data_IF_687549570958
#
_entry.id   IF_687549570958
#
_cell.length_a   1.000
_cell.length_b   1.000
_cell.length_c   1.000
_cell.angle_alpha   90.00
_cell.angle_beta   90.00
_cell.angle_gamma   90.00
#
_symmetry.space_group_name_H-M   'P 1'
#
loop_
_entity.id
_entity.type
_entity.pdbx_description
1 polymer ?
#
# COMPACT_ATOMS: atom_id res chain seq x y z
N UNK A 1 20.86 18.34 -21.95
CA UNK A 1 19.82 17.77 -22.57
C UNK A 1 18.56 17.84 -21.65
N UNK A 2 17.86 19.42 -21.18
CA UNK A 2 16.88 19.66 -20.21
C UNK A 2 15.43 19.08 -20.38
N UNK A 3 15.55 17.81 -19.60
CA UNK A 3 14.30 17.22 -19.76
C UNK A 3 12.92 18.79 -18.68
N UNK A 4 12.17 19.02 -19.61
CA UNK A 4 11.28 19.40 -19.38
C UNK A 4 10.30 18.89 -18.15
N UNK A 5 9.89 20.23 -17.13
CA UNK A 5 9.20 19.73 -15.97
C UNK A 5 8.12 19.07 -16.31
N UNK A 6 7.16 19.37 -17.16
CA UNK A 6 6.29 18.50 -16.83
C UNK A 6 5.98 16.71 -17.66
N UNK A 7 7.40 16.56 -18.09
CA UNK A 7 7.61 15.12 -18.70
C UNK A 7 8.00 14.27 -17.29
N UNK A 8 9.19 14.64 -16.40
CA UNK A 8 8.90 14.56 -14.82
C UNK A 8 7.85 14.70 -13.93
N UNK A 9 6.86 15.66 -14.19
CA UNK A 9 5.64 15.42 -13.31
C UNK A 9 4.75 14.35 -13.29
N UNK A 10 4.84 14.02 -14.56
CA UNK A 10 3.70 12.72 -15.21
C UNK A 10 4.21 11.80 -15.07
N UNK A 11 5.70 11.54 -14.60
CA UNK A 11 6.31 10.64 -14.30
C UNK A 11 6.12 10.39 -12.93
N UNK A 12 6.55 10.78 -11.96
CA UNK A 12 6.19 11.43 -10.60
C UNK A 12 4.86 10.17 -10.32
N UNK A 13 3.94 11.08 -10.87
CA UNK A 13 2.70 10.56 -10.59
C UNK A 13 2.43 9.46 -10.79
N UNK A 14 2.41 8.81 -12.27
CA UNK A 14 2.28 7.54 -12.86
C UNK A 14 3.02 6.95 -11.73
N UNK A 15 4.08 6.78 -11.50
CA UNK A 15 5.24 6.22 -10.41
C UNK A 15 4.64 6.08 -8.84
N UNK A 16 3.98 6.73 -8.39
CA UNK A 16 2.86 7.39 -7.26
C UNK A 16 1.59 6.90 -7.24
N UNK A 17 1.30 6.24 -8.46
CA UNK A 17 -0.38 5.41 -8.97
C UNK A 17 -0.43 4.28 -9.06
N UNK A 18 1.36 3.80 -9.23
CA UNK A 18 1.43 2.50 -9.30
C UNK A 18 2.24 1.47 -7.88
N UNK A 19 2.22 2.84 -7.05
CA UNK A 19 2.71 2.20 -5.64
C UNK A 19 1.24 1.68 -4.78
N UNK A 20 0.11 2.41 -5.15
CA UNK A 20 -1.22 2.28 -4.45
C UNK A 20 -0.59 3.01 -3.32
N UNK A 21 -1.09 2.84 -2.24
CA UNK A 21 -1.42 3.25 -0.22
C UNK A 21 -0.15 2.58 -0.29
N UNK A 22 0.39 3.38 0.73
CA UNK A 22 1.89 2.65 1.58
C UNK A 22 0.72 1.95 2.74
N UNK A 23 1.30 0.51 2.99
CA UNK A 23 0.59 0.26 4.32
C UNK A 23 1.60 0.08 5.13
N UNK A 24 1.47 0.20 6.72
CA UNK A 24 1.97 -0.01 7.86
C UNK A 24 2.87 -1.30 7.68
N UNK A 25 4.39 -1.49 8.00
CA UNK A 25 4.95 -2.87 8.30
C UNK A 25 5.46 -2.57 9.60
N UNK A 26 4.99 -3.69 10.13
CA UNK A 26 5.82 -4.15 11.24
C UNK A 26 4.99 -3.69 12.33
N UNK A 27 6.17 -3.03 13.54
CA UNK A 27 5.12 -2.26 13.99
C UNK A 27 5.47 -0.79 13.91
N UNK A 28 4.32 0.28 14.75
CA UNK A 28 4.69 1.70 14.79
C UNK A 28 5.77 1.89 14.96
N UNK A 29 7.25 1.44 15.49
CA UNK A 29 8.13 2.12 16.05
C UNK A 29 9.20 1.58 15.15
N UNK A 30 8.39 1.21 13.89
CA UNK A 30 9.83 0.10 12.86
C UNK A 30 10.21 1.29 11.83
N UNK A 31 9.39 2.50 11.25
CA UNK A 31 9.20 3.15 10.60
C UNK A 31 9.18 2.81 9.14
N UNK A 32 8.41 1.64 9.17
CA UNK A 32 8.37 0.95 7.81
C UNK A 32 7.01 1.23 7.00
N UNK A 33 7.39 1.02 5.50
CA UNK A 33 6.43 0.70 4.86
C UNK A 33 6.39 -0.17 3.47
N UNK A 34 5.05 -0.91 3.51
CA UNK A 34 5.27 -1.70 2.65
C UNK A 34 4.23 -1.12 1.21
N UNK A 35 4.66 -0.83 -0.56
CA UNK A 35 3.47 -0.89 -1.21
C UNK A 35 2.53 -1.55 -1.43
N UNK A 36 0.90 -0.78 -1.73
CA UNK A 36 0.01 -1.82 -1.97
C UNK A 36 -0.17 -2.79 -2.87
N UNK A 37 0.68 -2.36 -3.82
CA UNK A 37 1.03 -3.35 -5.12
C UNK A 37 1.83 -4.13 -5.01
N UNK A 38 2.87 -3.92 -4.09
CA UNK A 38 3.82 -5.02 -3.91
C UNK A 38 3.05 -6.21 -2.87
N UNK A 39 2.19 -5.79 -1.90
CA UNK A 39 1.84 -7.01 -0.93
C UNK A 39 0.54 -7.46 -1.93
N UNK A 40 -0.41 -6.90 -2.56
CA UNK A 40 -0.97 -7.69 -3.65
C UNK A 40 -0.65 -8.89 -4.65
N UNK A 41 0.77 -8.27 -4.97
CA UNK A 41 1.70 -9.21 -5.97
C UNK A 41 1.33 -10.74 -5.27
N UNK A 42 2.29 -10.61 -3.93
CA UNK A 42 2.19 -11.43 -2.95
C UNK A 42 1.34 -12.49 -2.48
N UNK A 43 -0.12 -11.57 -2.49
CA UNK A 43 -1.62 -11.73 -2.16
C UNK A 43 -2.11 -12.55 -3.13
N UNK A 44 -2.08 -12.08 -4.32
CA UNK A 44 -2.85 -12.79 -5.36
C UNK A 44 -2.06 -14.08 -5.91
N UNK A 45 -0.90 -14.22 -5.70
CA UNK A 45 -0.18 -15.48 -5.72
C UNK A 45 -0.07 -16.22 -5.05
N UNK A 46 -0.80 -16.14 -3.43
CA UNK A 46 -1.24 -16.95 -2.63
C UNK A 46 -2.93 -17.44 -2.91
N UNK A 47 -3.40 -16.73 -3.39
CA UNK A 47 -4.90 -16.62 -3.91
C UNK A 47 -4.95 -17.68 -4.97
N UNK A 48 -4.21 -17.19 -5.82
CA UNK A 48 -3.90 -18.11 -7.38
C UNK A 48 -3.79 -19.83 -6.76
N UNK A 49 -3.11 -20.32 -5.92
CA UNK A 49 -2.71 -21.18 -5.53
C UNK A 49 -3.79 -22.05 -4.58
N UNK A 50 -4.97 -21.42 -4.64
CA UNK A 50 -6.23 -21.83 -3.50
C UNK A 50 -7.19 -22.84 -4.77
N UNK A 51 -7.07 -24.34 -4.62
CA UNK A 51 -8.17 -24.70 -5.61
C UNK A 51 -9.25 -24.63 -5.58
N UNK A 52 -9.98 -23.94 -6.83
CA UNK A 52 -11.41 -23.86 -6.75
C UNK A 52 -11.34 -22.38 -6.48
N UNK A 53 -10.72 -21.34 -6.45
CA UNK A 53 -10.83 -19.93 -6.50
C UNK A 53 -9.76 -19.38 -7.94
N UNK A 54 -10.68 -18.53 -8.30
CA UNK A 54 -10.28 -17.46 -9.22
C UNK A 54 -10.10 -15.99 -8.75
N UNK A 55 -8.65 -15.75 -8.10
CA UNK A 55 -9.14 -14.19 -7.42
C UNK A 55 -9.20 -13.22 -8.32
N UNK A 56 -10.12 -11.98 -7.64
CA UNK A 56 -10.24 -11.12 -8.41
C UNK A 56 -9.63 -9.79 -7.99
N UNK A 57 -10.21 -8.72 -7.53
CA UNK A 57 -9.29 -7.70 -6.90
C UNK A 57 -9.59 -7.87 -5.47
N UNK A 58 -8.03 -7.61 -5.09
CA UNK A 58 -7.63 -7.35 -3.54
C UNK A 58 -7.36 -5.88 -3.07
N UNK A 59 -8.08 -5.71 -2.19
CA UNK A 59 -7.47 -3.88 -1.54
C UNK A 59 -6.91 -4.54 0.05
N UNK A 60 -5.93 -3.36 0.56
CA UNK A 60 -5.74 -3.70 1.81
C UNK A 60 -5.64 -2.28 2.80
N UNK A 61 -6.35 -2.45 3.66
CA UNK A 61 -6.71 -0.92 4.11
C UNK A 61 -6.87 -1.37 5.81
N UNK A 62 -7.04 -0.07 6.60
CA UNK A 62 -7.06 -0.30 8.19
C UNK A 62 -8.29 -0.75 8.58
N UNK A 63 -8.52 -1.80 9.54
CA UNK A 63 -9.08 -2.94 9.96
C UNK A 63 -10.36 -1.71 10.51
N UNK A 64 -9.61 -0.72 11.53
CA UNK A 64 -10.40 0.50 11.84
C UNK A 64 -9.51 1.97 12.11
N UNK A 65 -10.31 2.88 11.16
CA UNK A 65 -9.51 3.84 11.03
C UNK A 65 -9.79 4.76 12.40
N UNK A 66 -10.10 4.57 13.36
CA UNK A 66 -10.03 4.90 14.84
C UNK A 66 -9.02 4.98 15.72
N UNK A 67 -8.70 3.82 15.20
CA UNK A 67 -7.93 2.87 16.43
C UNK A 67 -6.29 2.57 15.67
N UNK A 68 -6.04 3.75 14.69
CA UNK A 68 -5.21 4.07 14.11
C UNK A 68 -3.98 4.26 15.22
N UNK A 69 -2.54 4.04 15.30
CA UNK A 69 -1.83 4.45 16.05
C UNK A 69 -0.96 5.46 15.46
N UNK A 70 -0.12 6.52 16.16
CA UNK A 70 0.84 7.88 15.57
C UNK A 70 2.15 6.93 15.20
N UNK A 71 2.72 7.79 14.08
CA UNK A 71 3.85 6.96 13.49
C UNK A 71 5.40 7.79 14.15
N UNK A 72 5.87 6.54 14.44
CA UNK A 72 7.26 7.34 14.66
C UNK A 72 7.80 7.88 14.22
N UNK A 73 7.75 7.93 13.01
CA UNK A 73 8.79 8.65 12.60
C UNK A 73 7.40 9.37 11.14
N UNK A 74 8.34 10.35 10.52
CA UNK A 74 7.00 10.89 9.13
C UNK A 74 7.24 10.02 8.47
N UNK A 75 5.86 9.74 8.10
CA UNK A 75 5.42 9.07 7.30
C UNK A 75 5.23 9.64 5.63
N UNK A 76 5.54 8.49 4.39
CA UNK A 76 5.50 9.36 3.02
C UNK A 76 4.11 10.01 2.78
N UNK A 77 4.22 10.54 2.18
CA UNK A 77 3.10 11.24 1.31
C UNK A 77 1.84 9.43 0.97
N UNK A 78 0.73 9.24 0.91
CA UNK A 78 -0.26 8.37 0.97
C UNK A 78 -0.05 7.01 1.93
N UNK A 79 0.71 7.29 2.78
CA UNK A 79 0.97 6.27 3.55
C UNK A 79 -0.40 6.39 4.60
N UNK A 80 -0.75 4.83 5.05
CA UNK A 80 -1.81 4.21 6.11
C UNK A 80 -1.00 5.25 7.87
N UNK A 81 -1.67 5.01 8.52
CA UNK A 81 -1.29 5.21 9.70
C UNK A 81 -0.71 3.81 10.27
N UNK A 82 0.14 3.27 11.38
CA UNK A 82 0.30 2.40 12.24
C UNK A 82 -1.54 1.70 12.82
N UNK A 83 -1.32 0.60 12.31
CA UNK A 83 -2.93 0.26 12.94
C UNK A 83 -2.79 -1.42 12.01
N UNK A 84 -3.53 -2.35 12.76
CA UNK A 84 -4.10 -3.33 12.29
C UNK A 84 -5.07 -3.17 10.73
N UNK A 85 -4.84 -3.78 9.97
CA UNK A 85 -5.43 -4.23 8.31
C UNK A 85 -6.01 -5.31 8.51
N UNK A 86 -6.68 -4.67 7.36
CA UNK A 86 -8.33 -5.51 6.55
C UNK A 86 -7.78 -5.76 5.45
N UNK A 87 -8.12 -6.89 5.30
CA UNK A 87 -7.26 -8.01 3.48
C UNK A 87 -9.15 -7.56 3.09
N UNK A 88 -9.37 -6.98 1.47
CA UNK A 88 -10.85 -7.18 1.32
C UNK A 88 -10.80 -7.87 -0.07
N UNK A 89 -10.87 -8.92 -0.19
CA UNK A 89 -10.58 -9.44 -1.57
C UNK A 89 -12.02 -10.42 -2.19
N UNK A 90 -12.51 -10.42 -3.74
CA UNK A 90 -13.02 -10.80 -4.50
C UNK A 90 -12.48 -12.10 -5.23
N UNK A 91 -13.49 -12.92 -5.38
CA UNK A 91 -12.60 -14.15 -6.23
C UNK A 91 -14.36 -14.51 -6.99
N UNK A 92 -14.23 -15.28 -7.67
CA UNK A 92 -14.53 -16.40 -8.86
C UNK A 92 -14.83 -17.73 -7.80
N UNK A 93 -15.78 -18.39 -7.35
CA UNK A 93 -15.71 -20.20 -7.33
C UNK A 93 -15.84 -21.15 -8.11
N UNK A 94 -15.03 -21.79 -8.53
CA UNK A 94 -15.21 -22.41 -9.63
C UNK A 94 -15.21 -23.85 -9.11
N UNK A 95 -16.44 -24.73 -9.98
CA UNK A 95 -16.61 -26.29 -9.39
C UNK A 95 -18.16 -26.04 -8.97
N UNK A 96 -18.99 -27.26 -8.67
CA UNK A 96 -19.91 -27.71 -7.99
C UNK A 96 -19.85 -27.69 -6.13
N UNK A 97 -18.12 -27.44 -5.78
CA UNK A 97 -17.92 -27.68 -4.24
C UNK A 97 -18.61 -26.68 -3.34
N UNK A 98 -19.05 -26.84 -1.84
CA UNK A 98 -19.57 -25.74 -1.17
C UNK A 98 -18.66 -24.73 -1.11
N UNK A 99 -19.45 -23.59 -0.96
CA UNK A 99 -18.58 -22.38 -1.17
C UNK A 99 -17.69 -21.69 0.08
N UNK A 100 -18.19 -22.34 1.05
CA UNK A 100 -18.07 -22.23 2.64
C UNK A 100 -16.30 -22.75 2.69
N UNK A 101 -15.82 -23.47 2.04
CA UNK A 101 -14.69 -24.81 1.50
C UNK A 101 -13.95 -23.96 1.26
N UNK A 102 -13.99 -23.41 -0.38
CA UNK A 102 -12.71 -22.41 -0.76
C UNK A 102 -12.71 -20.93 -0.61
N UNK A 103 -13.69 -20.82 -0.06
CA UNK A 103 -13.90 -19.12 1.02
C UNK A 103 -12.79 -19.40 2.47
N UNK A 104 -12.95 -20.81 3.09
CA UNK A 104 -12.17 -20.28 3.95
C UNK A 104 -10.74 -20.84 4.03
N UNK A 105 -10.33 -21.52 2.74
CA UNK A 105 -8.85 -21.64 2.39
C UNK A 105 -8.73 -20.46 1.55
N UNK A 106 -9.23 -19.27 0.97
CA UNK A 106 -8.71 -18.62 0.67
C UNK A 106 -8.48 -17.59 1.64
N UNK A 107 -9.04 -17.76 2.46
CA UNK A 107 -9.08 -16.58 4.03
C UNK A 107 -7.68 -16.97 4.58
N UNK A 108 -7.41 -18.24 4.86
CA UNK A 108 -6.50 -18.97 5.55
C UNK A 108 -5.12 -18.58 4.51
N UNK A 109 -5.18 -18.31 3.20
CA UNK A 109 -4.40 -18.22 2.48
C UNK A 109 -3.47 -16.71 2.24
N UNK A 110 -4.96 -15.84 2.17
CA UNK A 110 -4.88 -14.54 2.48
C UNK A 110 -3.79 -14.15 3.40
N UNK A 111 -4.11 -14.78 4.51
CA UNK A 111 -3.72 -14.44 6.27
C UNK A 111 -2.64 -14.90 6.31
N UNK A 112 -2.09 -15.88 6.10
CA UNK A 112 -1.02 -16.62 6.33
C UNK A 112 0.24 -15.88 4.93
N UNK A 113 -0.38 -15.39 4.28
CA UNK A 113 0.71 -14.68 3.14
C UNK A 113 1.02 -13.17 3.81
N UNK A 114 -0.10 -12.60 4.43
CA UNK A 114 0.39 -11.24 4.77
C UNK A 114 0.87 -11.61 6.10
N UNK A 115 0.94 -12.48 7.03
CA UNK A 115 1.73 -12.35 8.04
C UNK A 115 3.37 -12.94 8.12
N UNK A 116 3.18 -14.25 7.47
CA UNK A 116 4.19 -14.77 7.15
C UNK A 116 5.29 -14.67 6.11
N UNK A 117 4.90 -14.03 5.16
CA UNK A 117 5.51 -13.47 3.98
C UNK A 117 6.12 -11.80 3.78
N UNK A 118 4.89 -11.03 4.63
CA UNK A 118 4.96 -9.77 4.37
C UNK A 118 5.05 -9.01 5.56
N UNK A 119 4.95 -9.70 6.54
CA UNK A 119 4.60 -9.29 7.88
C UNK A 119 3.93 -8.26 8.17
N UNK A 120 2.73 -8.04 7.52
CA UNK A 120 1.47 -6.86 7.69
C UNK A 120 0.50 -7.78 8.87
N UNK A 121 0.47 -6.52 9.70
CA UNK A 121 -0.64 -7.39 10.82
C UNK A 121 -2.16 -6.94 10.56
N UNK A 122 -2.37 -8.23 9.99
CA UNK A 122 -4.08 -8.32 9.36
C UNK A 122 -4.72 -9.04 10.30
N UNK A 123 -6.24 -8.10 10.86
CA UNK A 123 -6.65 -8.32 12.06
C UNK A 123 -8.07 -9.11 11.03
N UNK A 124 -8.27 -8.56 9.93
CA UNK A 124 -9.45 -9.03 9.14
C UNK A 124 -9.33 -9.51 7.62
N UNK A 125 -9.74 -10.90 7.17
CA UNK A 125 -9.94 -10.74 6.00
C UNK A 125 -11.27 -10.76 4.99
N UNK A 126 -12.27 -10.07 4.49
CA UNK A 126 -13.47 -10.63 3.92
C UNK A 126 -13.25 -10.59 2.47
N UNK A 127 -14.33 -11.84 2.76
CA UNK A 127 -14.28 -12.17 1.08
C UNK A 127 -15.80 -12.09 0.58
N UNK A 128 -15.58 -11.79 -0.85
CA UNK A 128 -16.85 -11.96 -1.54
C UNK A 128 -16.63 -12.41 -3.18
N UNK A 129 -17.82 -12.79 -3.29
CA UNK A 129 -17.71 -13.91 -4.21
C UNK A 129 -18.58 -13.04 -5.13
N UNK A 130 -17.66 -13.26 -6.50
CA UNK A 130 -18.46 -12.02 -7.65
C UNK A 130 -18.92 -13.21 -8.81
N UNK A 131 -18.82 -14.60 -8.94
CA UNK A 131 -19.42 -15.21 -10.01
C UNK A 131 -18.95 -16.94 -9.55
N UNK A 132 -20.19 -17.84 -10.24
CA UNK A 132 -19.69 -18.94 -9.86
C UNK A 132 -19.51 -19.78 -11.23
N UNK A 133 -18.49 -20.51 -11.57
CA UNK A 133 -18.28 -20.69 -12.71
C UNK A 133 -18.09 -22.59 -12.87
N UNK A 134 -18.73 -22.62 -13.76
CA UNK A 134 -19.11 -24.37 -14.17
C UNK A 134 -17.34 -25.07 -13.98
N UNK A 135 -16.55 -24.20 -14.67
CA UNK A 135 -15.23 -24.67 -14.91
C UNK A 135 -14.00 -23.52 -15.38
N UNK A 136 -12.94 -23.56 -14.73
CA UNK A 136 -11.59 -22.42 -14.82
C UNK A 136 -12.07 -21.88 -16.71
N UNK A 137 -11.82 -20.66 -16.31
CA UNK A 137 -11.99 -19.97 -17.96
C UNK A 137 -11.68 -20.34 -18.89
N UNK A 138 -11.92 -20.61 -20.17
CA UNK A 138 -10.89 -21.07 -21.15
C UNK A 138 -9.82 -19.78 -21.50
N UNK A 139 -8.74 -20.36 -21.74
CA UNK A 139 -8.09 -19.10 -22.09
C UNK A 139 -8.61 -18.52 -23.55
N UNK A 140 -8.78 -16.83 -23.36
CA UNK A 140 -9.02 -16.42 -24.59
C UNK A 140 -8.13 -16.33 -25.68
N UNK A 141 -8.47 -17.42 -26.68
CA UNK A 141 -8.05 -17.70 -27.88
C UNK A 141 -8.08 -18.81 -28.45
N UNK A 142 -8.97 -19.69 -27.71
CA UNK A 142 -9.50 -21.39 -28.39
C UNK A 142 -10.73 -21.02 -28.66
N UNK A 143 -11.21 -20.14 -29.48
CA UNK A 143 -12.03 -20.32 -30.47
C UNK A 143 -11.48 -21.02 -31.60
N UNK A 144 -11.70 -22.00 -31.54
CA UNK A 144 -11.46 -22.71 -32.75
C UNK A 144 -12.99 -22.28 -33.76
N UNK A 145 -12.69 -21.97 -35.11
CA UNK A 145 -13.89 -21.33 -36.01
C UNK A 145 -14.83 -23.10 -36.35
N UNK A 146 -15.56 -22.95 -35.39
CA UNK A 146 -16.59 -23.97 -36.38
C UNK A 146 -16.73 -24.33 -37.50
N UNK A 147 -16.25 -25.03 -38.40
CA UNK A 147 -16.30 -24.87 -40.00
C UNK A 147 -17.70 -25.40 -39.98
N UNK A 148 -18.12 -24.19 -40.60
CA UNK A 148 -19.74 -24.17 -40.91
C UNK A 148 -19.62 -25.33 -42.36
N UNK A 149 -19.87 -26.43 -42.56
CA UNK A 149 -19.68 -27.28 -43.49
C UNK A 149 -20.67 -26.56 -44.27
N UNK A 150 -20.35 -26.10 -45.48
CA UNK A 150 -21.45 -25.88 -46.51
C UNK A 150 -22.02 -26.49 -46.76
N UNK A 151 -23.28 -27.17 -46.86
CA UNK A 151 -24.20 -27.94 -47.45
C UNK A 151 -24.54 -27.48 -48.76
N UNK A 152 -24.63 -28.25 -49.99
CA UNK A 152 -24.99 -27.39 -51.29
C UNK A 152 -26.03 -28.17 -51.46
N UNK A 153 -27.39 -27.30 -51.34
CA UNK A 153 -28.58 -27.42 -51.24
C UNK A 153 -29.40 -26.60 -50.88
N UNK A 154 -29.87 -25.64 -51.71
CA UNK A 154 -31.19 -25.08 -51.25
C UNK A 154 -31.36 -23.71 -52.35
N UNK A 155 -32.40 -23.41 -52.78
CA UNK A 155 -32.83 -22.28 -53.92
C UNK A 155 -33.30 -21.06 -53.37
N UNK A 156 -33.13 -20.20 -53.97
CA UNK A 156 -33.74 -18.95 -53.90
C UNK A 156 -34.88 -18.92 -53.21
N UNK A 157 -34.66 -18.52 -51.62
CA UNK A 157 -36.35 -17.92 -50.83
C UNK A 157 -36.10 -16.37 -51.12
N UNK A 158 -37.47 -16.08 -51.38
CA UNK A 158 -37.47 -14.49 -51.46
C UNK A 158 -37.57 -13.97 -50.29
N UNK A 159 -37.24 -12.66 -50.29
CA UNK A 159 -37.14 -11.77 -49.01
C UNK A 159 -38.23 -11.26 -48.80
N UNK A 160 -39.50 -11.36 -47.65
CA UNK A 160 -40.74 -10.80 -47.40
C UNK A 160 -39.81 -10.07 -45.97
N UNK A 161 -40.59 -8.75 -46.06
CA UNK A 161 -40.07 -7.54 -44.95
C UNK A 161 -41.12 -8.13 -43.54
N UNK A 162 -40.12 -8.61 -42.61
CA UNK A 162 -40.30 -9.29 -41.41
C UNK A 162 -40.64 -7.77 -40.55
N UNK A 163 -42.05 -7.30 -40.03
CA UNK A 163 -42.31 -6.32 -38.99
C UNK A 163 -41.53 -6.56 -37.84
N UNK A 164 -41.03 -5.79 -37.12
CA UNK A 164 -40.68 -5.96 -35.60
C UNK A 164 -41.72 -5.98 -34.73
N UNK A 165 -42.32 -6.70 -34.01
CA UNK A 165 -43.03 -6.13 -33.08
C UNK A 165 -42.36 -5.63 -31.78
N UNK A 166 -42.37 -4.50 -31.21
CA UNK A 166 -41.94 -4.19 -30.19
C UNK A 166 -43.01 -4.46 -29.19
N UNK A 167 -42.63 -5.56 -28.31
CA UNK A 167 -43.63 -6.20 -27.07
C UNK A 167 -42.90 -5.60 -26.08
N UNK A 168 -43.68 -4.89 -25.21
CA UNK A 168 -43.88 -4.77 -23.69
C UNK A 168 -42.14 -4.41 -23.22
N UNK A 169 -42.28 -3.18 -22.65
CA UNK A 169 -41.71 -2.80 -21.32
C UNK A 169 -42.22 -3.16 -20.28
N UNK A 170 -41.88 -4.00 -19.71
CA UNK A 170 -42.76 -4.67 -18.30
C UNK A 170 -41.43 -3.27 -16.65
N UNK A 171 -42.59 -2.49 -16.82
CA UNK A 171 -41.61 -1.23 -15.53
C UNK A 171 -41.83 -2.71 -14.39
N UNK A 172 -41.02 -2.85 -13.78
CA UNK A 172 -40.68 -2.68 -11.90
C UNK A 172 -41.07 -1.95 -11.81
N UNK A 173 -41.92 -2.17 -10.45
CA UNK A 173 -41.70 -0.99 -9.10
C UNK A 173 -40.76 -1.28 -8.32
N UNK A 174 -40.03 -0.07 -8.33
CA UNK A 174 -39.27 0.30 -7.41
C UNK A 174 -39.60 0.76 -6.22
N UNK A 175 -39.57 -0.71 -5.44
CA UNK A 175 -39.93 -0.24 -3.95
C UNK A 175 -39.03 0.79 -2.73
N UNK A 176 -39.41 2.15 -2.59
CA UNK A 176 -38.91 2.64 -2.11
C UNK A 176 -38.92 1.89 -0.25
N UNK A 177 -37.85 1.55 0.18
CA UNK A 177 -37.41 1.06 1.50
C UNK A 177 -37.37 2.57 2.04
N UNK A 178 -37.99 3.04 3.04
CA UNK A 178 -38.20 4.22 3.53
C UNK A 178 -36.84 4.19 5.08
N UNK A 179 -36.06 4.95 5.10
CA UNK A 179 -34.56 5.07 5.80
C UNK A 179 -35.26 4.74 7.38
N UNK A 180 -34.59 4.16 7.88
CA UNK A 180 -34.96 4.08 9.23
C UNK A 180 -34.07 4.80 10.13
N UNK A 181 -34.86 5.74 10.65
CA UNK A 181 -34.08 7.07 11.04
C UNK A 181 -33.58 6.01 13.07
N UNK A 182 -32.30 5.77 13.30
CA UNK A 182 -31.91 4.97 14.87
C UNK A 182 -32.24 6.50 15.71
N UNK A 183 -33.05 6.62 16.60
CA UNK A 183 -33.08 7.32 17.78
C UNK A 183 -32.40 7.82 18.58
N UNK A 184 -31.21 6.99 18.41
CA UNK A 184 -29.91 6.63 19.89
C UNK A 184 -29.27 8.12 19.45
N UNK A 185 -29.09 9.21 19.01
CA UNK A 185 -27.98 10.43 19.24
C UNK A 185 -28.78 11.43 19.99
N UNK A 186 -29.62 11.33 21.05
CA UNK A 186 -29.65 12.99 21.79
C UNK A 186 -29.24 12.12 23.39
N UNK A 187 -28.23 12.34 23.72
CA UNK A 187 -28.16 12.41 25.38
C UNK A 187 -26.49 12.38 25.56
N UNK A 188 -25.49 13.55 25.43
CA UNK A 188 -24.34 13.77 26.25
C UNK A 188 -23.70 15.30 25.63
N UNK A 189 -24.47 15.98 25.95
CA UNK A 189 -24.43 17.55 26.51
C UNK A 189 -24.52 18.03 27.58
N UNK A 190 -24.08 17.84 28.58
CA UNK A 190 -23.86 18.74 29.60
C UNK A 190 -22.92 17.98 30.87
N UNK A 191 -22.51 18.69 31.76
CA UNK A 191 -21.01 18.78 32.66
C UNK A 191 -20.00 18.47 32.16
N UNK A 192 -18.89 19.18 32.46
CA UNK A 192 -19.03 19.74 33.79
C UNK A 192 -17.60 21.26 33.57
N UNK A 193 -18.15 22.20 33.76
CA UNK A 193 -17.96 23.41 33.94
C UNK A 193 -17.27 23.32 35.83
N UNK A 194 -15.27 22.98 35.82
CA UNK A 194 -14.78 23.51 36.66
C UNK A 194 -13.49 24.37 36.69
N UNK A 195 -13.56 25.18 36.52
CA UNK A 195 -12.41 26.19 37.23
C UNK A 195 -11.40 25.99 38.00
N UNK A 196 -10.34 26.23 37.90
CA UNK A 196 -9.07 26.91 39.07
C UNK A 196 -8.12 27.55 37.89
N UNK A 197 -7.91 28.47 38.25
CA UNK A 197 -6.53 29.11 38.29
C UNK A 197 -6.53 30.00 39.67
N UNK A 198 -5.30 30.46 39.82
CA UNK A 198 -4.09 30.55 39.76
C UNK A 198 -2.88 30.37 40.60
N UNK A 199 -1.15 30.75 39.97
CA UNK A 199 -0.57 30.42 41.04
C UNK A 199 0.18 31.03 40.23
N UNK A 200 0.65 32.64 40.29
CA UNK A 200 2.07 33.51 40.13
C UNK A 200 3.14 33.49 41.17
N UNK A 201 4.29 33.19 40.92
CA UNK A 201 5.48 33.98 41.71
C UNK A 201 6.51 34.02 40.55
N UNK A 202 7.14 34.87 40.14
CA UNK A 202 8.12 35.98 40.53
C UNK A 202 9.66 35.47 40.58
N UNK A 203 10.19 35.90 39.32
CA UNK A 203 11.59 36.93 39.44
C UNK A 203 12.70 36.55 40.28
N UNK A 204 13.94 36.16 39.57
CA UNK A 204 15.25 37.07 40.09
C UNK A 204 16.03 36.76 38.83
N UNK A 205 16.50 37.24 38.03
CA UNK A 205 17.72 37.64 37.34
C UNK A 205 18.96 38.13 38.10
N UNK A 206 20.42 38.08 37.57
CA UNK A 206 21.06 39.21 37.80
C UNK A 206 21.92 38.84 36.04
N UNK A 207 22.09 39.59 36.11
CA UNK A 207 23.15 40.44 34.95
C UNK A 207 24.69 40.23 34.84
N UNK A 208 24.89 39.60 33.72
CA UNK A 208 26.69 39.51 33.85
C UNK A 208 27.43 39.52 32.48
N UNK A 209 27.84 41.01 32.40
CA UNK A 209 28.67 41.34 30.56
C UNK A 209 29.95 40.23 30.75
N UNK A 210 30.25 40.59 29.35
CA UNK A 210 31.71 40.02 28.98
C UNK A 210 31.68 39.96 27.25
N UNK A 211 32.05 41.05 26.90
CA UNK A 211 32.33 41.12 25.76
C UNK A 211 33.64 40.43 25.28
N UNK A 212 34.76 39.81 24.63
CA UNK A 212 35.61 39.89 24.53
C UNK A 212 35.71 39.08 22.81
N UNK A 213 35.88 40.41 21.85
CA UNK A 213 36.22 40.09 20.58
C UNK A 213 37.53 39.41 20.19
N UNK A 214 38.06 38.72 19.47
CA UNK A 214 39.61 38.16 19.05
C UNK A 214 39.34 37.61 17.57
N UNK A 215 39.44 38.76 17.19
CA UNK A 215 40.24 38.81 15.43
C UNK A 215 41.23 37.74 15.68
N UNK A 216 41.23 36.66 14.57
CA UNK A 216 42.48 36.42 14.08
C UNK A 216 42.95 34.75 13.45
N UNK A 217 43.06 35.21 12.09
CA UNK A 217 44.11 33.78 11.58
C UNK A 217 43.01 33.07 10.01
N UNK A 218 42.38 33.50 8.89
CA UNK A 218 42.37 32.08 7.93
C UNK A 218 43.46 30.80 8.13
N UNK A 219 42.16 29.23 8.33
CA UNK A 219 43.48 28.58 8.09
C UNK A 219 42.08 27.52 7.01
N UNK A 220 42.82 27.81 5.99
CA UNK A 220 42.05 26.88 4.97
C UNK A 220 42.15 25.60 5.07
N UNK A 221 41.74 24.73 6.10
CA UNK A 221 42.18 23.31 5.88
C UNK A 221 41.74 22.59 5.04
N UNK A 222 42.81 21.71 4.09
CA UNK A 222 42.05 21.42 2.70
C UNK A 222 40.99 20.04 2.85
N UNK A 223 39.74 19.86 2.19
CA UNK A 223 38.38 19.37 2.52
C UNK A 223 39.11 18.17 2.44
N UNK A 224 39.15 17.01 3.21
CA UNK A 224 38.89 15.78 2.98
C UNK A 224 37.63 15.82 2.69
N UNK A 225 37.55 15.22 1.12
CA UNK A 225 35.91 14.47 0.52
C UNK A 225 35.61 13.55 1.49
N UNK A 226 34.42 14.26 1.75
CA UNK A 226 33.34 13.55 2.76
C UNK A 226 32.48 13.60 1.22
N UNK A 227 32.60 12.11 1.11
CA UNK A 227 31.64 11.54 -0.17
C UNK A 227 29.86 12.05 0.67
N UNK A 228 29.35 12.39 -0.54
CA UNK A 228 28.01 13.20 -0.08
C UNK A 228 26.94 12.24 0.72
N UNK A 229 26.61 12.59 1.96
CA UNK A 229 25.69 12.01 2.59
C UNK A 229 24.93 11.42 2.39
N UNK A 230 23.96 11.29 1.25
CA UNK A 230 23.17 10.03 0.22
C UNK A 230 24.30 9.17 -0.19
N UNK A 231 25.56 9.34 -0.68
CA UNK A 231 25.94 8.23 -1.90
C UNK A 231 26.36 6.98 -0.15
N UNK A 232 26.76 7.49 1.28
CA UNK A 232 27.41 6.68 2.14
C UNK A 232 25.75 5.54 2.63
N UNK A 233 24.29 6.67 2.56
CA UNK A 233 23.18 6.21 3.22
C UNK A 233 22.89 5.22 2.55
N UNK A 234 22.87 5.45 1.19
CA UNK A 234 22.76 4.66 -0.69
C UNK A 234 23.24 3.11 -0.15
N UNK A 235 24.89 3.19 0.04
CA UNK A 235 26.14 2.44 0.49
C UNK A 235 25.65 1.36 1.45
N UNK A 236 25.46 2.00 2.61
CA UNK A 236 25.05 1.23 3.78
C UNK A 236 23.38 0.65 3.58
N UNK A 237 22.76 1.15 3.13
CA UNK A 237 21.43 0.49 2.45
C UNK A 237 21.41 -1.00 1.66
N UNK A 238 22.35 -0.58 -0.02
CA UNK A 238 22.44 -1.46 -0.35
C UNK A 238 23.20 -3.14 -0.11
N UNK A 239 24.03 -2.43 1.09
CA UNK A 239 24.90 -3.11 1.52
C UNK A 239 24.03 -4.71 2.74
N UNK A 240 22.64 -3.96 2.85
CA UNK A 240 22.16 -5.22 3.77
C UNK A 240 21.42 -6.25 3.57
N UNK A 241 21.72 -7.44 3.72
CA UNK A 241 21.34 -8.76 3.03
C UNK A 241 19.72 -8.76 3.26
N UNK A 242 19.09 -9.12 2.05
CA UNK A 242 17.99 -9.20 1.56
C UNK A 242 17.44 -7.70 0.76
N UNK A 243 18.24 -6.79 0.62
CA UNK A 243 17.68 -6.05 -0.37
C UNK A 243 18.45 -6.63 -1.57
N UNK A 244 17.00 -6.00 -2.55
CA UNK A 244 17.58 -6.51 -4.16
C UNK A 244 18.28 -5.59 -4.48
N UNK A 245 17.73 -4.78 -4.26
CA UNK A 245 17.68 -3.16 -5.10
C UNK A 245 17.50 -1.90 -4.34
N UNK A 246 18.14 -1.11 -4.54
CA UNK A 246 17.32 0.92 -4.18
C UNK A 246 16.72 1.16 -5.37
N UNK A 247 15.29 1.58 -4.61
CA UNK A 247 14.42 1.87 -6.02
C UNK A 247 13.62 3.64 -5.71
N UNK A 248 13.68 3.80 -6.97
CA UNK A 248 13.50 5.43 -6.55
C UNK A 248 12.31 6.17 -7.22
N UNK A 249 11.49 5.30 -7.03
CA UNK A 249 9.90 5.31 -7.28
C UNK A 249 8.91 6.45 -6.87
N UNK A 250 9.55 7.31 -5.80
CA UNK A 250 8.90 8.56 -5.13
C UNK A 250 9.81 9.80 -5.39
N UNK A 251 10.66 9.33 -6.40
CA UNK A 251 12.35 10.30 -6.72
C UNK A 251 13.35 9.19 -6.64
N UNK A 252 14.64 10.30 -5.76
CA UNK A 252 15.46 9.35 -5.53
C UNK A 252 15.45 8.81 -4.05
N UNK A 253 16.22 7.26 -4.60
CA UNK A 253 16.23 5.91 -3.70
C UNK A 253 16.84 6.41 -1.94
N UNK A 254 17.36 7.07 -2.75
CA UNK A 254 17.78 7.74 -0.87
C UNK A 254 17.41 9.16 -1.09
N UNK A 255 16.50 9.65 0.06
CA UNK A 255 16.13 11.12 0.36
C UNK A 255 16.65 11.06 1.59
N UNK A 256 17.79 12.52 1.85
CA UNK A 256 18.23 12.95 3.17
C UNK A 256 17.68 14.37 3.21
N UNK A 257 16.86 15.29 4.29
CA UNK A 257 16.55 16.33 4.39
C UNK A 257 17.19 16.31 6.00
N UNK A 258 16.90 17.75 6.40
CA UNK A 258 17.85 18.27 7.98
C UNK A 258 16.78 17.77 9.13
N UNK A 259 15.44 17.28 8.76
CA UNK A 259 14.81 16.66 9.12
C UNK A 259 14.64 15.04 9.86
N UNK A 260 14.67 14.47 8.46
CA UNK A 260 14.67 12.99 8.56
C UNK A 260 14.95 12.21 6.60
N UNK A 261 15.58 11.08 7.03
CA UNK A 261 16.10 10.49 6.02
C UNK A 261 15.01 9.10 5.57
N UNK A 262 14.94 9.38 3.94
CA UNK A 262 13.96 8.34 3.78
C UNK A 262 14.72 7.39 2.68
N UNK A 263 14.56 5.86 2.77
CA UNK A 263 15.50 5.15 1.69
C UNK A 263 13.91 3.91 1.48
N UNK A 264 13.94 3.93 -0.18
CA UNK A 264 13.38 2.84 -1.05
C UNK A 264 14.33 1.90 -1.56
N UNK A 265 13.59 0.63 -0.80
CA UNK A 265 14.02 -0.44 -1.66
C UNK A 265 13.37 -1.71 -2.03
N UNK A 266 13.87 -2.48 -3.09
CA UNK A 266 13.01 -3.63 -3.10
C UNK A 266 13.63 -4.84 -2.27
N UNK A 267 12.89 -5.77 -2.05
CA UNK A 267 13.62 -7.11 -1.04
C UNK A 267 13.37 -8.29 -1.86
N UNK A 268 14.77 -8.92 -1.28
CA UNK A 268 15.31 -10.02 -2.93
C UNK A 268 13.92 -11.17 -1.90
N UNK A 269 13.98 -12.13 -3.01
CA UNK A 269 12.98 -13.40 -3.01
C UNK A 269 13.71 -14.32 -1.36
N UNK A 270 12.65 -14.90 -0.36
CA UNK A 270 12.85 -15.57 0.81
C UNK A 270 13.39 -14.93 1.84
N UNK A 271 13.58 -13.39 1.65
CA UNK A 271 13.48 -12.38 2.85
C UNK A 271 12.51 -12.12 3.14
N UNK A 272 12.04 -11.75 4.76
CA UNK A 272 11.44 -10.84 5.17
C UNK A 272 11.23 -9.59 5.20
N UNK A 273 10.21 -8.84 3.85
CA UNK A 273 10.55 -7.53 4.13
C UNK A 273 10.10 -6.47 5.54
N UNK A 274 9.45 -6.88 6.72
CA UNK A 274 9.26 -6.24 7.81
C UNK A 274 11.22 -6.46 8.68
N UNK A 275 11.98 -7.31 8.64
CA UNK A 275 13.52 -7.90 8.74
C UNK A 275 14.15 -6.95 8.25
N UNK A 276 14.16 -6.56 6.73
CA UNK A 276 15.05 -6.16 5.95
C UNK A 276 15.13 -4.77 6.01
N UNK A 277 13.50 -4.21 6.57
CA UNK A 277 13.49 -2.82 6.80
C UNK A 277 14.00 -2.62 8.00
N UNK A 278 14.11 -3.32 8.47
CA UNK A 278 14.74 -2.88 10.67
C UNK A 278 16.10 -3.15 10.33
N UNK A 279 16.77 -4.05 9.08
CA UNK A 279 18.25 -3.95 9.41
C UNK A 279 18.86 -3.01 8.21
N UNK A 280 17.73 -2.55 6.95
CA UNK A 280 17.82 -1.05 6.11
C UNK A 280 18.02 -0.22 7.31
N UNK A 281 16.89 0.28 8.11
CA UNK A 281 17.27 1.40 8.96
C UNK A 281 18.13 1.29 10.21
N UNK A 282 18.72 0.14 10.62
CA UNK A 282 19.69 0.28 11.29
C UNK A 282 21.03 0.80 11.49
N UNK A 283 21.64 -0.31 9.56
CA UNK A 283 22.67 0.00 8.95
C UNK A 283 22.75 1.70 8.12
N UNK A 284 21.49 2.34 8.26
CA UNK A 284 21.38 3.98 7.78
C UNK A 284 22.03 4.21 9.03
N UNK A 285 20.90 4.21 10.08
CA UNK A 285 21.23 4.90 11.35
C UNK A 285 22.21 5.01 11.94
N UNK A 286 23.44 3.84 11.70
CA UNK A 286 24.65 3.94 12.04
C UNK A 286 26.04 4.69 11.16
N UNK A 287 25.22 5.13 10.06
CA UNK A 287 26.19 6.29 8.87
C UNK A 287 25.55 7.51 9.46
N UNK A 288 24.95 7.75 9.92
CA UNK A 288 23.89 9.28 10.02
C UNK A 288 24.85 9.93 11.06
N UNK A 289 25.64 11.19 10.68
CA UNK A 289 26.30 11.87 11.70
C UNK A 289 25.74 12.65 13.02
N UNK A 290 23.99 12.44 12.76
CA UNK A 290 23.10 13.21 13.99
C UNK A 290 21.79 11.76 13.89
N UNK A 291 21.26 12.00 15.16
CA UNK A 291 20.14 10.75 15.13
C UNK A 291 18.69 11.59 14.59
N UNK A 292 18.35 11.66 13.28
CA UNK A 292 17.52 11.54 12.23
C UNK A 292 16.88 9.97 12.33
N UNK A 293 15.26 10.92 12.19
CA UNK A 293 14.00 9.85 12.13
C UNK A 293 14.52 9.14 10.40
N UNK A 294 14.70 8.04 10.71
CA UNK A 294 14.62 7.02 9.38
C UNK A 294 13.15 6.43 9.12
N UNK A 295 12.75 6.78 7.94
CA UNK A 295 11.50 6.18 6.51
C UNK A 295 12.29 4.51 5.89
N UNK A 296 11.87 4.01 5.73
CA UNK A 296 12.03 2.97 5.15
C UNK A 296 10.59 2.56 4.33
N UNK A 297 10.97 2.54 3.38
CA UNK A 297 9.87 2.62 1.82
C UNK A 297 9.88 1.24 1.13
N UNK A 298 9.51 -0.14 1.44
CA UNK A 298 9.54 -1.26 0.80
C UNK A 298 8.33 -1.14 -0.80
N UNK A 299 9.26 -0.87 -1.88
CA UNK A 299 8.52 -0.49 -3.01
C UNK A 299 8.20 -1.83 -3.98
N UNK A 300 8.70 -3.06 -3.60
CA UNK A 300 8.24 -4.55 -4.53
C UNK A 300 9.32 -5.06 -4.05
N UNK A 301 8.44 -6.84 -3.21
CA UNK A 301 8.62 -7.85 -2.92
C UNK A 301 9.49 -8.88 -4.18
N UNK A 302 10.30 -9.27 -3.53
CA UNK A 302 10.84 -10.35 -4.59
C UNK A 302 9.82 -11.61 -4.28
N UNK A 303 9.42 -12.62 -5.27
CA UNK A 303 8.66 -13.74 -5.36
C UNK A 303 9.64 -14.75 -5.59
N UNK A 304 9.84 -15.21 -4.40
CA UNK A 304 10.43 -16.72 -4.56
C UNK A 304 9.60 -17.84 -5.78
N UNK A 305 10.70 -18.53 -6.11
CA UNK A 305 10.00 -19.24 -7.66
C UNK A 305 8.63 -20.74 -7.06
#
# INVERSE_FOLDING_TARGET
MRMTGAEGWTGAVRARLRLGRLLPLGAPGDGAWLAEQAAEKVLRRAAERVPGVLPGRIRVGLADPGSAGTPAVPPPPAALPPGPLRIEAEFAAIGAAPLVEPAERLRGALFTAAGERLGLRVAAVDLRITALLDGPPEPAGARTPVAVDPSPDGGPVAAGPREVETDGTETYPVETYPAQTDPAQTDRARATDCARKPGRTAAVGPEGAGQQAVEGAGGRLPGAGAGEPPDAIAAAAAAVPGVARLTGTLGAAVRADESSVRVECATAPGHHPVEVARAVRAAVTSVLPSPLPVTVLVTDVGLGA
#
